data_IF_471418978125
#
_entry.id   IF_471418978125
#
_cell.length_a   1.000
_cell.length_b   1.000
_cell.length_c   1.000
_cell.angle_alpha   90.00
_cell.angle_beta   90.00
_cell.angle_gamma   90.00
#
_symmetry.space_group_name_H-M   'P 1'
#
loop_
_entity.id
_entity.type
_entity.pdbx_description
1 polymer ?
#
# COMPACT_ATOMS: atom_id res chain seq x y z
N UNK A 1 34.81 -20.96 15.90
CA UNK A 1 34.70 -22.35 16.65
C UNK A 1 33.72 -23.44 15.50
N UNK A 2 34.73 -23.55 14.42
CA UNK A 2 33.60 -24.50 13.40
C UNK A 2 33.15 -25.63 14.39
N UNK A 3 32.04 -26.13 13.90
CA UNK A 3 31.39 -27.14 14.50
C UNK A 3 31.59 -28.15 13.33
N UNK A 4 31.75 -29.56 13.91
CA UNK A 4 32.29 -30.55 13.07
C UNK A 4 30.95 -31.10 12.21
N UNK A 5 31.21 -31.33 10.98
CA UNK A 5 30.35 -31.87 10.24
C UNK A 5 29.83 -33.17 10.05
N UNK A 6 28.55 -33.45 9.85
CA UNK A 6 27.87 -34.89 10.00
C UNK A 6 28.61 -35.89 9.54
N UNK A 7 29.52 -35.85 8.79
CA UNK A 7 30.49 -37.55 8.23
C UNK A 7 31.78 -37.42 9.63
N UNK A 8 31.99 -36.57 10.39
CA UNK A 8 33.14 -36.28 11.08
C UNK A 8 32.02 -36.93 12.96
N UNK A 9 30.82 -36.25 12.90
CA UNK A 9 30.34 -37.34 14.28
C UNK A 9 29.87 -38.88 13.87
N UNK A 10 29.23 -39.29 12.79
CA UNK A 10 29.28 -40.43 12.32
C UNK A 10 30.50 -41.30 12.68
N UNK A 11 31.67 -40.87 11.80
CA UNK A 11 33.24 -41.36 12.13
C UNK A 11 33.76 -41.17 13.31
N UNK A 12 33.20 -40.38 13.93
CA UNK A 12 34.05 -40.84 15.69
C UNK A 12 32.84 -41.87 16.53
N UNK A 13 31.81 -42.55 16.47
CA UNK A 13 30.97 -43.43 16.88
C UNK A 13 31.30 -44.72 16.25
N UNK A 14 31.94 -45.03 14.93
CA UNK A 14 32.42 -46.05 14.02
C UNK A 14 34.05 -46.26 14.92
N UNK A 15 34.57 -45.25 15.36
CA UNK A 15 35.86 -45.46 15.43
C UNK A 15 36.03 -45.75 17.37
N UNK A 16 35.10 -46.24 18.05
CA UNK A 16 34.78 -46.22 19.46
C UNK A 16 34.16 -47.87 19.16
N UNK A 17 33.91 -48.62 17.96
CA UNK A 17 33.29 -50.27 17.75
C UNK A 17 34.74 -50.90 17.55
N UNK A 18 36.02 -50.74 16.99
CA UNK A 18 36.51 -51.01 16.96
C UNK A 18 37.93 -51.39 17.79
N UNK A 19 38.08 -50.81 19.38
CA UNK A 19 38.95 -51.06 20.18
C UNK A 19 38.98 -51.91 20.63
N UNK A 20 38.34 -53.30 20.68
CA UNK A 20 38.00 -54.22 22.43
C UNK A 20 38.28 -56.04 21.63
N UNK A 21 39.45 -56.39 21.03
CA UNK A 21 39.70 -57.52 20.85
C UNK A 21 41.01 -57.98 20.82
N UNK A 22 42.11 -57.99 22.33
CA UNK A 22 42.91 -58.91 22.54
C UNK A 22 43.02 -59.20 23.75
N UNK A 23 43.39 -60.38 24.90
CA UNK A 23 43.92 -61.40 24.22
C UNK A 23 43.42 -62.43 25.86
N UNK A 24 43.63 -63.81 25.86
CA UNK A 24 42.53 -65.02 26.05
C UNK A 24 42.62 -65.72 27.94
N UNK A 25 41.51 -66.19 29.00
CA UNK A 25 42.18 -66.99 29.80
C UNK A 25 40.77 -67.51 30.27
N UNK A 26 40.85 -68.87 30.10
CA UNK A 26 40.17 -69.86 30.50
C UNK A 26 39.02 -69.48 31.39
N UNK A 27 37.93 -70.39 31.61
CA UNK A 27 37.25 -70.91 32.72
C UNK A 27 36.00 -70.35 33.35
N UNK A 28 34.87 -71.26 32.96
CA UNK A 28 33.70 -71.10 34.14
C UNK A 28 32.32 -70.12 33.29
N UNK A 29 31.56 -70.99 32.73
CA UNK A 29 30.00 -70.19 32.64
C UNK A 29 29.58 -69.78 33.76
N UNK A 30 29.17 -68.84 34.41
CA UNK A 30 27.70 -68.54 34.35
C UNK A 30 26.79 -67.86 33.52
N UNK A 31 25.25 -68.81 33.55
CA UNK A 31 23.98 -67.89 32.46
C UNK A 31 24.52 -65.71 32.93
N UNK A 32 25.02 -65.83 32.42
CA UNK A 32 24.94 -63.93 31.45
C UNK A 32 23.56 -64.04 31.41
N UNK A 33 22.66 -62.94 31.94
CA UNK A 33 21.43 -62.44 31.18
C UNK A 33 21.88 -61.70 29.51
N UNK A 34 21.63 -62.42 28.63
CA UNK A 34 21.54 -61.62 27.29
C UNK A 34 20.91 -60.19 27.22
N UNK A 35 21.18 -59.65 28.59
CA UNK A 35 20.55 -58.10 28.95
C UNK A 35 21.45 -56.78 28.00
N UNK A 36 22.65 -57.28 28.00
CA UNK A 36 23.91 -56.48 27.48
C UNK A 36 23.40 -55.43 25.84
N UNK A 37 22.67 -56.46 25.01
CA UNK A 37 22.23 -56.00 23.62
C UNK A 37 21.56 -55.18 23.68
N UNK A 38 20.08 -55.72 24.30
CA UNK A 38 19.16 -55.10 24.72
C UNK A 38 19.33 -53.87 24.87
N UNK A 39 20.57 -52.96 25.99
CA UNK A 39 20.56 -51.84 26.68
C UNK A 39 21.05 -51.05 25.60
N UNK A 40 22.17 -51.65 24.69
CA UNK A 40 22.68 -50.58 23.59
C UNK A 40 21.93 -49.88 23.01
N UNK A 41 20.85 -51.30 22.42
CA UNK A 41 19.80 -50.75 21.10
C UNK A 41 18.54 -49.56 21.90
N UNK A 42 18.17 -49.88 23.38
CA UNK A 42 17.57 -48.92 23.71
C UNK A 42 18.23 -47.81 23.32
N UNK A 43 19.13 -47.79 24.02
CA UNK A 43 19.92 -46.14 24.12
C UNK A 43 20.21 -45.85 22.72
N UNK A 44 20.51 -46.32 21.51
CA UNK A 44 20.73 -46.13 20.44
C UNK A 44 19.38 -45.28 19.61
N UNK A 45 17.87 -45.79 20.05
CA UNK A 45 16.90 -45.93 19.78
C UNK A 45 16.47 -44.48 20.16
N UNK A 46 16.81 -43.86 21.84
CA UNK A 46 16.56 -43.03 22.38
C UNK A 46 17.25 -41.60 21.39
N UNK A 47 18.73 -42.24 21.25
CA UNK A 47 19.49 -41.02 20.96
C UNK A 47 18.79 -40.66 19.23
N UNK A 48 18.35 -41.80 18.62
CA UNK A 48 17.54 -40.93 17.16
C UNK A 48 16.21 -40.66 17.12
N UNK A 49 15.43 -41.07 18.22
CA UNK A 49 14.38 -39.87 18.58
C UNK A 49 15.09 -38.53 19.14
N UNK A 50 15.91 -38.43 19.91
CA UNK A 50 15.99 -36.81 20.26
C UNK A 50 16.77 -36.51 19.32
N UNK A 51 17.85 -37.13 18.26
CA UNK A 51 18.21 -36.21 17.23
C UNK A 51 16.82 -36.13 15.76
N UNK A 52 15.99 -37.13 15.98
CA UNK A 52 14.53 -36.51 14.75
C UNK A 52 13.83 -35.74 15.82
N UNK A 53 13.87 -35.47 16.94
CA UNK A 53 12.87 -34.30 17.64
C UNK A 53 13.58 -32.84 17.60
N UNK A 54 14.55 -32.86 17.73
CA UNK A 54 15.55 -31.55 17.33
C UNK A 54 15.49 -31.28 15.65
N UNK A 55 15.66 -31.85 14.50
CA UNK A 55 15.01 -31.55 13.38
C UNK A 55 13.80 -31.14 12.89
N UNK A 56 12.91 -31.69 13.73
CA UNK A 56 11.35 -31.20 13.79
C UNK A 56 11.38 -29.77 14.21
N UNK A 57 12.21 -29.48 15.64
CA UNK A 57 12.10 -28.06 15.98
C UNK A 57 12.59 -27.52 15.23
N UNK A 58 13.62 -27.80 14.47
CA UNK A 58 14.62 -26.80 13.26
C UNK A 58 13.64 -26.80 12.51
N UNK A 59 12.89 -27.51 12.10
CA UNK A 59 11.96 -27.35 10.85
C UNK A 59 10.70 -26.07 11.26
N UNK A 60 10.60 -26.53 12.67
CA UNK A 60 9.17 -25.96 12.88
C UNK A 60 9.68 -24.01 12.90
N UNK A 61 10.76 -23.91 13.43
CA UNK A 61 11.12 -22.51 14.09
C UNK A 61 11.29 -21.77 12.14
N UNK A 62 12.03 -22.86 11.16
CA UNK A 62 11.87 -21.98 9.82
C UNK A 62 10.75 -22.07 9.12
N UNK A 63 9.98 -22.97 9.54
CA UNK A 63 8.58 -22.82 9.19
C UNK A 63 8.00 -21.76 9.26
N UNK A 64 7.73 -21.34 10.59
CA UNK A 64 7.54 -19.99 11.72
C UNK A 64 7.93 -18.70 10.90
N UNK A 65 9.40 -18.90 10.42
CA UNK A 65 10.18 -17.50 9.94
C UNK A 65 9.88 -17.49 8.59
N UNK A 66 9.39 -18.15 8.14
CA UNK A 66 8.70 -18.00 6.73
C UNK A 66 7.41 -17.41 6.30
N UNK A 67 6.34 -17.87 7.66
CA UNK A 67 4.98 -17.20 7.62
C UNK A 67 5.21 -16.01 8.17
N UNK A 68 6.25 -15.75 8.78
CA UNK A 68 6.12 -14.32 9.29
C UNK A 68 6.78 -13.45 7.93
N UNK A 69 7.37 -14.04 7.09
CA UNK A 69 7.73 -13.67 5.87
C UNK A 69 7.19 -13.16 5.08
N UNK A 70 5.81 -13.99 4.73
CA UNK A 70 4.73 -14.23 3.88
C UNK A 70 4.17 -12.76 4.42
N UNK A 71 3.59 -13.09 5.60
CA UNK A 71 2.75 -11.80 6.17
C UNK A 71 3.02 -10.66 5.94
N UNK A 72 4.18 -10.69 6.26
CA UNK A 72 4.86 -9.20 5.80
C UNK A 72 5.16 -8.63 4.48
N UNK A 73 4.85 -9.93 3.41
CA UNK A 73 5.26 -9.65 2.05
C UNK A 73 3.48 -8.93 1.61
N UNK A 74 2.28 -9.80 2.13
CA UNK A 74 1.07 -9.48 2.10
C UNK A 74 0.60 -7.95 2.52
N UNK A 75 0.90 -7.35 3.27
CA UNK A 75 1.09 -6.35 4.02
C UNK A 75 1.53 -5.84 2.73
N UNK A 76 2.79 -5.62 2.04
CA UNK A 76 3.53 -4.31 1.36
C UNK A 76 2.68 -5.01 -0.17
N UNK A 77 2.47 -6.15 -0.06
CA UNK A 77 1.35 -6.04 -1.59
C UNK A 77 0.30 -4.83 -1.64
N UNK A 78 -0.65 -5.58 0.04
CA UNK A 78 -1.64 -4.49 0.47
C UNK A 78 -1.38 -2.66 -0.27
N UNK A 79 -0.16 -2.36 0.27
CA UNK A 79 0.18 -1.05 0.70
C UNK A 79 0.69 -0.83 -1.59
N UNK A 80 0.74 -1.64 -2.01
CA UNK A 80 1.11 -1.24 -3.46
C UNK A 80 -0.17 -1.43 -4.04
N UNK A 81 -1.07 -2.36 -4.00
CA UNK A 81 -2.41 -2.07 -4.70
C UNK A 81 -3.34 -0.95 -4.02
N UNK A 82 -2.91 -0.06 -2.77
CA UNK A 82 -3.92 1.01 -2.56
C UNK A 82 -3.21 2.17 -3.35
N UNK A 83 -1.70 1.96 -3.64
CA UNK A 83 -0.86 3.42 -4.59
C UNK A 83 -1.43 3.03 -5.91
N UNK A 84 -1.27 1.45 -6.51
CA UNK A 84 -1.45 2.20 -7.77
C UNK A 84 -3.42 2.36 -8.13
N UNK A 85 -4.16 1.91 -6.82
CA UNK A 85 -5.19 2.60 -7.18
C UNK A 85 -5.74 4.11 -6.85
N UNK A 86 -4.65 5.06 -6.47
CA UNK A 86 -4.59 6.26 -6.26
C UNK A 86 -3.73 6.49 -7.63
N UNK A 87 -2.89 5.94 -8.13
CA UNK A 87 -2.45 6.67 -9.55
C UNK A 87 -2.96 6.06 -10.48
N UNK A 88 -4.24 5.61 -10.46
CA UNK A 88 -5.12 5.56 -11.63
C UNK A 88 -6.39 6.57 -11.85
N UNK A 89 -6.74 6.74 -10.43
CA UNK A 89 -7.42 7.72 -10.32
C UNK A 89 -7.23 9.76 -10.65
N UNK A 90 -6.05 9.36 -10.46
CA UNK A 90 -5.10 10.46 -10.62
C UNK A 90 -5.21 10.78 -12.03
N UNK A 91 -4.38 9.67 -12.86
CA UNK A 91 -4.29 9.82 -14.38
C UNK A 91 -5.91 9.45 -15.17
N UNK A 92 -6.82 9.27 -14.68
CA UNK A 92 -7.97 9.89 -15.11
C UNK A 92 -8.33 10.90 -15.11
N UNK A 93 -7.87 11.81 -13.80
CA UNK A 93 -8.59 13.05 -13.51
C UNK A 93 -7.45 14.01 -14.94
N UNK A 94 -6.07 13.56 -14.89
CA UNK A 94 -5.29 14.30 -15.84
C UNK A 94 -5.56 13.76 -17.22
N UNK A 95 -6.22 12.73 -17.64
CA UNK A 95 -6.62 12.77 -18.73
C UNK A 95 -8.01 13.36 -19.37
N UNK A 96 -8.90 13.69 -18.11
CA UNK A 96 -10.02 14.85 -18.34
C UNK A 96 -9.79 15.71 -18.68
N UNK A 97 -8.40 16.27 -17.59
CA UNK A 97 -8.22 17.68 -18.18
C UNK A 97 -7.79 17.86 -18.89
N UNK A 98 -6.77 16.83 -19.74
CA UNK A 98 -6.40 16.94 -21.31
C UNK A 98 -7.10 17.08 -22.39
N UNK A 99 -8.13 16.17 -22.33
CA UNK A 99 -9.21 16.14 -23.43
C UNK A 99 -10.15 17.94 -22.87
N UNK A 100 -10.26 18.04 -22.18
CA UNK A 100 -10.76 19.43 -21.60
C UNK A 100 -9.91 20.53 -22.10
N UNK A 101 -8.47 20.53 -21.89
CA UNK A 101 -7.70 21.71 -22.78
C UNK A 101 -7.76 21.74 -24.11
N UNK A 102 -7.62 20.52 -25.04
CA UNK A 102 -8.33 20.09 -26.20
C UNK A 102 -9.54 20.84 -26.54
N UNK A 103 -10.69 20.77 -26.09
CA UNK A 103 -12.03 21.61 -26.00
C UNK A 103 -12.04 22.89 -25.65
N UNK A 104 -11.41 23.34 -24.91
CA UNK A 104 -11.04 24.94 -24.53
C UNK A 104 -10.00 25.25 -25.75
N UNK A 105 -8.80 25.03 -26.37
CA UNK A 105 -8.24 25.41 -27.07
C UNK A 105 -9.18 25.47 -28.53
N UNK A 106 -9.43 24.73 -28.67
CA UNK A 106 -10.53 24.50 -29.94
C UNK A 106 -11.93 24.98 -30.16
N UNK A 107 -12.25 26.50 -29.02
CA UNK A 107 -13.70 26.37 -28.32
C UNK A 107 -14.47 25.74 -28.58
N UNK A 108 -14.22 23.88 -28.80
CA UNK A 108 -16.10 23.52 -29.04
C UNK A 108 -16.80 23.87 -28.23
N UNK A 109 -18.17 23.70 -28.31
CA UNK A 109 -19.13 23.77 -27.91
C UNK A 109 -19.59 22.61 -26.88
N UNK A 110 -18.88 21.60 -27.13
CA UNK A 110 -18.81 20.36 -26.60
C UNK A 110 -18.89 20.12 -24.51
N UNK A 111 -19.49 19.57 -23.88
CA UNK A 111 -19.38 19.01 -22.67
C UNK A 111 -17.85 18.80 -21.91
N UNK A 112 -17.32 19.37 -21.09
CA UNK A 112 -16.15 18.93 -20.18
C UNK A 112 -16.30 17.61 -20.15
N UNK A 113 -15.68 17.03 -20.13
CA UNK A 113 -15.23 15.72 -19.39
C UNK A 113 -15.50 15.95 -17.56
N UNK A 114 -15.80 15.39 -16.80
CA UNK A 114 -15.91 16.11 -15.40
C UNK A 114 -14.08 14.93 -15.15
N UNK A 115 -13.81 15.60 -13.93
CA UNK A 115 -12.70 15.42 -13.45
C UNK A 115 -12.62 15.09 -12.06
N UNK A 116 -12.33 13.78 -11.73
CA UNK A 116 -12.50 12.71 -10.55
C UNK A 116 -12.58 13.39 -9.80
N UNK A 117 -12.36 13.37 -8.46
CA UNK A 117 -11.25 13.24 -7.43
C UNK A 117 -10.48 12.37 -6.92
N UNK A 118 -9.57 13.13 -6.99
CA UNK A 118 -7.80 11.69 -6.69
C UNK A 118 -7.80 12.13 -5.36
N UNK A 119 -8.00 13.48 -4.83
CA UNK A 119 -7.31 13.69 -3.12
C UNK A 119 -8.30 13.40 -1.92
N UNK A 120 -7.86 12.41 -1.61
CA UNK A 120 -8.85 12.03 0.05
C UNK A 120 -8.64 13.27 0.65
N UNK A 121 -10.00 12.84 1.24
CA UNK A 121 -10.39 13.68 2.21
C UNK A 121 -11.34 15.10 2.22
N UNK A 122 -11.20 16.28 2.92
CA UNK A 122 -12.02 16.90 2.64
C UNK A 122 -11.42 18.33 3.39
N UNK A 123 -11.78 19.22 3.41
CA UNK A 123 -10.63 20.30 4.04
C UNK A 123 -11.55 20.41 5.65
N UNK A 124 -10.93 20.41 7.10
CA UNK A 124 -11.26 20.37 7.99
C UNK A 124 -12.41 20.99 9.18
N UNK A 125 -12.75 21.99 7.81
CA UNK A 125 -13.11 23.35 8.49
C UNK A 125 -14.86 22.81 9.34
N UNK A 126 -14.95 23.38 10.16
CA UNK A 126 -16.11 22.68 11.32
C UNK A 126 -17.48 23.37 10.68
N UNK A 127 -18.04 21.79 10.28
CA UNK A 127 -19.55 22.69 9.57
C UNK A 127 -19.87 21.82 8.23
N UNK A 128 -20.76 21.47 7.89
CA UNK A 128 -21.43 20.24 6.79
C UNK A 128 -20.78 21.55 5.78
N UNK A 129 -20.79 20.56 4.39
CA UNK A 129 -20.15 20.84 3.24
C UNK A 129 -21.06 22.11 2.95
N UNK A 130 -20.48 23.23 2.18
CA UNK A 130 -20.86 24.78 1.55
C UNK A 130 -21.99 24.61 0.97
N UNK A 131 -23.04 24.78 1.66
CA UNK A 131 -24.60 25.11 0.37
C UNK A 131 -24.47 25.82 -0.45
N UNK A 132 -24.60 25.27 -1.80
CA UNK A 132 -24.88 25.66 -2.95
C UNK A 132 -26.58 25.59 -3.45
N UNK A 133 -27.13 26.34 -4.08
CA UNK A 133 -28.33 26.75 -4.80
C UNK A 133 -28.49 25.40 -6.04
N UNK A 134 -29.45 24.44 -5.65
CA UNK A 134 -29.39 23.54 -7.06
C UNK A 134 -28.58 22.21 -6.88
N UNK A 135 -27.54 22.55 -6.11
CA UNK A 135 -26.50 21.32 -5.54
C UNK A 135 -26.47 20.10 -4.36
N UNK A 136 -26.56 19.20 -4.51
CA UNK A 136 -26.46 17.83 -3.33
C UNK A 136 -25.46 17.80 -3.17
N UNK A 137 -24.18 18.21 -1.97
CA UNK A 137 -23.07 17.77 -1.30
C UNK A 137 -23.72 16.82 -0.65
N UNK A 138 -22.83 15.60 -0.70
CA UNK A 138 -22.99 14.66 0.30
C UNK A 138 -21.76 15.40 1.14
N UNK A 139 -22.11 14.09 2.47
CA UNK A 139 -20.82 14.30 3.74
C UNK A 139 -19.35 14.03 3.54
N UNK A 140 -19.31 12.90 2.74
CA UNK A 140 -18.19 12.62 2.20
C UNK A 140 -18.07 12.30 0.88
N UNK A 141 -16.92 12.19 0.24
CA UNK A 141 -16.74 11.64 -1.33
C UNK A 141 -15.38 10.85 -0.97
N UNK A 142 -15.22 9.59 -2.14
CA UNK A 142 -14.30 9.01 -2.32
C UNK A 142 -13.43 9.35 -3.55
N UNK A 143 -12.03 9.09 -3.38
CA UNK A 143 -11.15 8.73 -4.55
C UNK A 143 -12.06 8.29 -5.64
N UNK A 144 -12.38 8.85 -6.74
CA UNK A 144 -12.65 8.28 -7.90
C UNK A 144 -14.33 8.64 -8.21
N UNK A 145 -14.55 9.67 -7.11
CA UNK A 145 -16.11 9.96 -7.18
C UNK A 145 -16.21 11.05 -7.93
N UNK A 146 -17.03 11.40 -9.20
CA UNK A 146 -17.72 12.51 -9.71
C UNK A 146 -18.19 13.93 -8.87
N UNK A 147 -17.90 14.80 -9.36
CA UNK A 147 -18.48 16.04 -8.95
C UNK A 147 -20.28 16.17 -9.09
N UNK A 148 -20.72 16.44 -8.12
CA UNK A 148 -22.19 16.97 -8.12
C UNK A 148 -22.34 17.68 -9.12
N UNK A 149 -23.76 17.30 -9.66
CA UNK A 149 -23.77 18.22 -11.01
C UNK A 149 -24.05 19.49 -10.73
N UNK A 150 -24.10 20.09 -11.57
CA UNK A 150 -23.81 22.21 -11.51
C UNK A 150 -22.96 22.75 -10.27
N UNK A 151 -22.10 21.66 -9.81
CA UNK A 151 -21.18 21.74 -8.99
C UNK A 151 -19.74 22.65 -9.67
N UNK A 152 -19.44 22.21 -11.04
CA UNK A 152 -18.20 22.52 -11.71
C UNK A 152 -18.59 22.89 -12.76
N UNK A 153 -18.36 23.60 -13.35
CA UNK A 153 -18.67 24.06 -14.81
C UNK A 153 -18.54 23.09 -16.11
N UNK A 154 -19.45 22.79 -16.60
CA UNK A 154 -19.31 21.68 -17.79
C UNK A 154 -19.11 21.90 -19.08
N UNK A 155 -19.09 23.72 -19.32
CA UNK A 155 -18.29 24.10 -20.47
C UNK A 155 -18.19 25.63 -20.53
N UNK A 156 -17.60 26.28 -21.47
CA UNK A 156 -17.30 27.38 -21.38
C UNK A 156 -18.29 28.81 -21.09
N UNK A 157 -19.14 28.16 -21.51
CA UNK A 157 -20.50 29.40 -21.09
C UNK A 157 -20.51 29.01 -19.73
N UNK A 158 -20.79 28.32 -18.85
CA UNK A 158 -20.75 28.05 -17.09
C UNK A 158 -19.89 28.75 -16.46
N UNK A 159 -18.42 28.94 -17.05
CA UNK A 159 -17.45 29.56 -16.35
C UNK A 159 -18.17 31.09 -16.16
N UNK A 160 -18.57 31.65 -17.58
CA UNK A 160 -19.14 33.12 -17.55
C UNK A 160 -20.20 33.09 -16.57
N UNK A 161 -21.50 32.20 -16.55
CA UNK A 161 -22.37 32.78 -15.29
C UNK A 161 -21.85 32.64 -14.07
N UNK A 162 -20.25 31.46 -13.69
CA UNK A 162 -20.23 32.07 -12.27
C UNK A 162 -19.73 33.33 -11.81
N UNK A 163 -18.95 34.35 -13.35
CA UNK A 163 -18.74 34.94 -13.00
C UNK A 163 -19.19 36.04 -12.83
N UNK A 164 -20.43 36.33 -13.77
CA UNK A 164 -21.84 36.94 -13.42
C UNK A 164 -22.28 36.60 -12.16
N UNK A 165 -22.26 35.92 -11.09
CA UNK A 165 -23.15 35.72 -9.68
C UNK A 165 -22.50 36.86 -9.16
N UNK A 166 -23.30 37.18 -7.71
CA UNK A 166 -22.86 37.88 -6.82
C UNK A 166 -22.18 37.42 -5.92
N UNK A 167 -21.46 37.80 -5.39
CA UNK A 167 -20.22 37.59 -4.24
C UNK A 167 -20.64 36.60 -3.47
N UNK A 168 -21.83 36.75 -2.97
CA UNK A 168 -21.93 35.81 -1.76
C UNK A 168 -21.99 34.06 -2.41
N UNK A 169 -22.84 33.88 -3.90
CA UNK A 169 -23.59 32.39 -4.09
C UNK A 169 -21.63 32.41 -4.77
N UNK A 170 -21.23 33.18 -5.42
CA UNK A 170 -20.07 32.87 -6.27
C UNK A 170 -18.57 32.34 -4.98
N UNK A 171 -18.63 33.18 -4.02
CA UNK A 171 -17.81 32.54 -3.34
C UNK A 171 -18.12 31.02 -2.27
N UNK A 172 -19.80 30.97 -2.14
CA UNK A 172 -20.47 29.69 -1.46
C UNK A 172 -20.15 28.50 -2.87
N UNK A 173 -19.85 28.68 -4.17
CA UNK A 173 -19.48 27.44 -4.64
C UNK A 173 -18.12 27.54 -5.31
N UNK A 174 -17.03 28.32 -5.26
CA UNK A 174 -15.94 28.53 -4.69
C UNK A 174 -15.39 27.25 -3.89
N UNK A 175 -15.87 27.39 -2.49
CA UNK A 175 -15.70 26.86 -1.23
C UNK A 175 -16.46 25.26 -1.26
N UNK A 176 -17.59 25.15 -2.30
CA UNK A 176 -17.95 23.72 -2.35
C UNK A 176 -16.77 23.21 -3.29
N UNK A 177 -16.64 23.50 -4.60
CA UNK A 177 -15.92 22.89 -5.03
C UNK A 177 -14.10 22.70 -4.85
N UNK A 178 -13.96 23.51 -3.92
CA UNK A 178 -12.94 23.32 -2.79
C UNK A 178 -12.51 22.13 -1.64
N UNK A 179 -14.10 22.25 -1.26
CA UNK A 179 -14.70 21.00 -0.12
C UNK A 179 -14.58 20.02 -0.81
N UNK A 180 -15.06 19.87 -2.26
CA UNK A 180 -14.65 17.90 -3.03
C UNK A 180 -13.33 18.01 -3.60
N UNK A 181 -12.98 18.82 -4.11
CA UNK A 181 -11.68 18.41 -4.40
C UNK A 181 -10.17 18.22 -3.61
N UNK A 182 -10.33 18.71 -2.02
CA UNK A 182 -9.56 19.19 -1.35
C UNK A 182 -8.25 19.27 -1.83
N UNK A 183 -7.89 20.37 -2.59
CA UNK A 183 -6.96 20.64 -3.48
C UNK A 183 -6.92 21.92 -3.21
N UNK A 184 -5.25 22.52 -2.75
CA UNK A 184 -5.17 23.42 -2.18
C UNK A 184 -5.28 24.48 -3.02
N UNK A 185 -4.73 24.51 -4.51
CA UNK A 185 -5.18 25.23 -5.45
C UNK A 185 -6.06 25.82 -6.13
N UNK A 186 -7.34 25.35 -5.38
CA UNK A 186 -8.70 25.53 -5.18
C UNK A 186 -9.23 26.32 -4.02
N UNK A 187 -8.26 26.09 -2.81
CA UNK A 187 -8.46 27.51 -1.44
C UNK A 187 -8.72 28.41 -1.77
N UNK A 188 -9.88 29.01 -1.21
CA UNK A 188 -10.61 30.43 -0.79
C UNK A 188 -10.55 30.81 0.53
N UNK A 189 -10.36 31.94 0.47
CA UNK A 189 -10.84 32.50 1.93
C UNK A 189 -12.27 32.60 2.61
N UNK A 190 -12.63 32.51 3.43
CA UNK A 190 -14.04 32.80 3.83
C UNK A 190 -14.84 34.08 3.96
N UNK A 191 -14.25 35.15 3.76
CA UNK A 191 -14.39 36.41 3.37
C UNK A 191 -13.63 37.27 2.06
N UNK A 192 -13.41 36.22 1.01
CA UNK A 192 -12.59 36.47 0.27
C UNK A 192 -13.90 38.22 -1.20
N UNK A 193 -13.13 38.96 -1.65
CA UNK A 193 -13.63 40.01 -2.38
C UNK A 193 -13.64 39.40 -3.82
N UNK A 194 -14.60 40.23 -4.32
CA UNK A 194 -14.90 39.81 -5.89
C UNK A 194 -13.55 39.71 -6.65
N UNK A 195 -12.52 40.22 -6.34
CA UNK A 195 -10.96 39.83 -6.92
C UNK A 195 -10.54 38.72 -6.59
N UNK A 196 -10.97 38.29 -5.20
CA UNK A 196 -10.13 36.61 -4.55
C UNK A 196 -11.01 35.43 -5.30
N UNK A 197 -12.22 35.92 -5.38
CA UNK A 197 -13.57 35.05 -6.38
C UNK A 197 -13.05 35.11 -7.54
N UNK A 198 -12.87 35.65 -8.65
CA UNK A 198 -12.12 35.63 -9.83
C UNK A 198 -11.35 35.13 -10.36
N UNK A 199 -10.21 35.47 -9.04
CA UNK A 199 -8.66 34.76 -9.00
C UNK A 199 -9.24 33.15 -8.65
N UNK A 200 -9.95 33.17 -7.77
CA UNK A 200 -10.31 31.19 -7.35
C UNK A 200 -11.25 30.70 -8.49
N UNK A 201 -11.60 31.08 -9.59
CA UNK A 201 -12.18 31.07 -11.35
C UNK A 201 -10.97 30.87 -12.07
N UNK A 202 -10.26 31.24 -12.07
CA UNK A 202 -8.97 31.30 -12.93
C UNK A 202 -8.55 30.05 -12.72
N UNK A 203 -7.95 29.87 -11.09
CA UNK A 203 -7.56 28.75 -10.60
C UNK A 203 -8.33 27.41 -11.12
N UNK A 204 -9.52 27.71 -10.54
CA UNK A 204 -10.43 26.55 -11.51
C UNK A 204 -10.26 26.02 -13.17
N UNK A 205 -10.27 26.98 -13.80
CA UNK A 205 -10.58 27.10 -15.48
C UNK A 205 -8.82 26.39 -15.11
N UNK A 206 -7.85 26.80 -14.28
CA UNK A 206 -6.09 26.12 -14.95
C UNK A 206 -6.49 24.69 -14.30
N UNK A 207 -7.05 24.53 -13.12
CA UNK A 207 -7.41 23.23 -12.90
C UNK A 207 -8.15 22.22 -13.54
N UNK A 208 -9.04 22.61 -14.36
CA UNK A 208 -10.11 21.33 -15.36
C UNK A 208 -9.18 21.20 -16.36
N UNK A 209 -8.67 22.30 -17.03
CA UNK A 209 -8.66 22.39 -18.36
C UNK A 209 -6.60 22.44 -18.61
N UNK A 210 -5.97 22.25 -17.32
CA UNK A 210 -4.49 21.96 -17.53
C UNK A 210 -4.60 20.88 -16.62
N UNK A 211 -3.65 20.08 -17.54
CA UNK A 211 -2.77 18.85 -16.91
C UNK A 211 -1.62 19.12 -15.94
N UNK A 212 -1.68 18.49 -15.03
CA UNK A 212 -0.03 19.16 -14.74
C UNK A 212 1.15 18.25 -15.56
N UNK A 213 1.36 19.10 -16.42
CA UNK A 213 1.90 18.25 -17.57
C UNK A 213 3.42 19.04 -17.28
N UNK A 214 4.54 18.07 -16.30
CA UNK A 214 6.00 18.67 -16.11
C UNK A 214 6.35 17.62 -14.74
N UNK A 215 6.18 17.44 -13.57
CA UNK A 215 6.66 17.16 -12.56
C UNK A 215 6.49 15.46 -12.17
N UNK A 216 5.88 14.99 -12.92
CA UNK A 216 5.46 13.01 -13.07
C UNK A 216 6.90 12.26 -13.49
N UNK A 217 8.36 13.51 -13.71
CA UNK A 217 9.58 12.98 -14.13
C UNK A 217 10.55 13.06 -12.73
N UNK A 218 10.19 13.74 -11.87
CA UNK A 218 11.04 14.30 -10.49
C UNK A 218 10.93 13.31 -9.27
N UNK A 219 9.08 12.35 -9.35
CA UNK A 219 8.73 11.32 -7.98
C UNK A 219 9.51 10.18 -8.37
N UNK A 220 10.23 9.81 -9.32
CA UNK A 220 11.00 8.05 -8.98
C UNK A 220 12.36 8.29 -8.77
N UNK A 221 12.52 9.03 -8.56
CA UNK A 221 14.32 9.08 -8.08
C UNK A 221 14.16 8.82 -6.86
N UNK A 222 13.74 8.22 -6.09
CA UNK A 222 13.65 7.64 -4.48
C UNK A 222 13.80 6.44 -3.86
N UNK A 223 14.92 5.48 -4.85
CA UNK A 223 14.99 4.84 -4.81
C UNK A 223 16.32 4.35 -4.42
N UNK A 224 17.42 5.03 -2.98
CA UNK A 224 18.41 4.80 -2.82
C UNK A 224 18.62 3.81 -1.52
N UNK A 225 19.24 2.64 -1.89
CA UNK A 225 19.94 1.58 -1.31
C UNK A 225 18.62 0.75 -0.72
#
# INVERSE_FOLDING_TARGET
MRKPTQIQALNAISGLLLRHHSTPASGRSPQQPQEKPLIVIQVQMNALKTAIQAQFDGVEVQLNGIIGKLDAIGARIDAVDARLEEMEERREADLARSSNSRISFQLLTVQFYPVVKYIRGHPVQPGLPPSVVNVNLKPEYDVGDLPPSGLVPSNHSEFYEIYDMDIVPMRRRMRAIYWFYNDDRLKLSGNADRKACAGAINNLKRYLLSSPMKDSVSELGGFET
#
